data_IF_553909544355
#
_entry.id   IF_553909544355
#
_cell.length_a   1.000
_cell.length_b   1.000
_cell.length_c   1.000
_cell.angle_alpha   90.00
_cell.angle_beta   90.00
_cell.angle_gamma   90.00
#
_symmetry.space_group_name_H-M   'P 1'
#
loop_
_entity.id
_entity.type
_entity.pdbx_description
1 polymer ?
#
# COMPACT_ATOMS: atom_id res chain seq x y z
N UNK A 1 1.84 13.07 14.19
CA UNK A 1 0.62 13.00 12.45
C UNK A 1 0.15 11.75 12.56
N UNK A 2 -1.09 11.67 12.25
CA UNK A 2 -1.67 10.66 11.52
C UNK A 2 -1.82 10.18 10.49
N UNK A 3 -0.70 9.72 10.19
CA UNK A 3 -0.31 9.46 8.49
C UNK A 3 -0.12 7.94 8.50
N UNK A 4 -0.24 7.28 7.29
CA UNK A 4 -0.09 5.94 6.76
C UNK A 4 1.45 6.22 5.18
N UNK A 5 2.41 6.60 6.17
CA UNK A 5 3.43 6.75 4.79
C UNK A 5 4.01 5.37 3.87
N UNK A 6 3.87 4.23 4.46
CA UNK A 6 3.77 2.98 4.55
C UNK A 6 3.46 2.07 4.80
N UNK A 7 2.88 0.76 4.38
CA UNK A 7 1.95 -0.13 4.66
C UNK A 7 3.30 -1.24 4.49
N UNK A 8 3.87 -2.01 5.75
CA UNK A 8 4.58 -3.44 5.37
C UNK A 8 4.01 -4.28 6.36
N UNK A 9 3.81 -5.65 6.02
CA UNK A 9 3.53 -6.89 6.75
C UNK A 9 3.99 -8.03 6.33
N UNK A 10 4.35 -9.12 7.19
CA UNK A 10 4.83 -10.72 6.38
C UNK A 10 3.76 -11.39 5.62
N UNK A 11 3.06 -11.10 5.95
CA UNK A 11 1.38 -11.66 5.52
C UNK A 11 0.99 -11.69 4.56
N UNK A 12 1.30 -10.72 3.73
CA UNK A 12 1.05 -10.33 2.64
C UNK A 12 2.25 -10.01 1.36
N UNK A 13 2.10 -11.24 0.63
CA UNK A 13 3.35 -11.04 -0.70
C UNK A 13 3.20 -9.25 -1.87
N UNK A 14 4.50 -8.77 -1.04
CA UNK A 14 4.49 -7.05 -1.92
C UNK A 14 4.51 -7.86 -3.63
N UNK A 15 3.68 -7.09 -4.55
CA UNK A 15 3.67 -7.55 -5.82
C UNK A 15 4.51 -6.08 -6.29
N UNK A 16 4.07 -4.94 -5.81
CA UNK A 16 4.89 -3.59 -6.85
C UNK A 16 4.56 -2.68 -5.57
N UNK A 17 5.49 -2.08 -5.41
CA UNK A 17 5.97 -0.35 -4.62
C UNK A 17 5.44 0.68 -5.59
N UNK A 18 4.61 1.16 -5.81
CA UNK A 18 4.64 2.58 -6.72
C UNK A 18 5.23 4.04 -6.22
N UNK A 19 4.60 5.23 -6.63
CA UNK A 19 5.50 6.38 -6.15
C UNK A 19 4.71 6.51 -4.45
N UNK A 20 3.39 6.07 -4.99
CA UNK A 20 1.90 6.56 -3.86
C UNK A 20 1.38 5.33 -3.37
N UNK A 21 1.03 4.00 -4.40
CA UNK A 21 0.43 2.84 -4.08
C UNK A 21 1.04 1.92 -3.86
N UNK A 22 0.79 0.88 -3.18
CA UNK A 22 1.71 -0.77 -2.82
C UNK A 22 0.74 -1.28 -3.09
N UNK A 23 0.62 -2.70 -3.73
CA UNK A 23 0.07 -3.86 -4.46
C UNK A 23 0.39 -5.30 -3.65
N UNK A 24 0.01 -5.48 -3.37
CA UNK A 24 -0.09 -6.66 -2.16
C UNK A 24 -1.23 -8.18 -2.56
N UNK A 25 -0.56 -9.24 -2.98
CA UNK A 25 -0.87 -10.68 -3.54
C UNK A 25 -2.14 -10.89 -2.26
N UNK A 26 -3.33 -10.96 -2.43
CA UNK A 26 -3.96 -11.97 -1.67
C UNK A 26 -5.41 -12.73 -2.17
N UNK A 27 -4.63 -14.37 -2.47
CA UNK A 27 -5.11 -15.25 -2.97
C UNK A 27 -4.83 -15.55 -4.53
N UNK A 28 -5.28 -15.89 -5.20
CA UNK A 28 -4.49 -16.48 -6.67
C UNK A 28 -5.39 -15.59 -7.92
N UNK A 29 -6.25 -14.95 -7.85
CA UNK A 29 -6.80 -13.83 -8.43
C UNK A 29 -7.43 -12.63 -7.64
N UNK A 30 -6.74 -12.14 -7.15
CA UNK A 30 -6.61 -10.79 -5.84
C UNK A 30 -6.07 -10.49 -5.56
N UNK A 31 -5.09 -8.90 -5.84
CA UNK A 31 -5.12 -8.24 -4.83
C UNK A 31 -5.46 -7.02 -4.01
N UNK A 32 -4.84 -6.73 -3.30
CA UNK A 32 -5.17 -5.31 -1.98
C UNK A 32 -4.13 -4.00 -2.37
N UNK A 33 -4.81 -3.11 -2.79
CA UNK A 33 -4.36 -1.87 -3.53
C UNK A 33 -4.07 -1.18 -1.78
N UNK A 34 -3.40 -0.45 -1.44
CA UNK A 34 -2.93 0.30 -0.42
C UNK A 34 -2.54 1.34 -0.68
N UNK A 35 -3.18 2.42 -0.51
CA UNK A 35 -3.15 4.34 -0.91
C UNK A 35 -2.47 4.84 0.09
N UNK A 36 -1.04 4.70 -0.02
CA UNK A 36 -0.30 5.81 1.12
C UNK A 36 -0.67 7.31 1.13
N UNK A 37 0.16 7.69 2.16
CA UNK A 37 -0.34 9.37 2.31
C UNK A 37 1.28 10.07 1.76
N UNK A 38 2.02 8.97 0.82
CA UNK A 38 2.79 9.58 0.00
C UNK A 38 2.70 10.52 -0.88
N UNK A 39 3.61 11.70 -0.64
CA UNK A 39 2.80 13.02 -1.97
C UNK A 39 4.36 12.84 -2.97
N UNK A 40 4.31 12.52 -4.25
CA UNK A 40 5.32 12.49 -5.26
C UNK A 40 5.21 13.82 -6.14
N UNK A 41 6.04 14.54 -6.27
CA UNK A 41 6.30 15.60 -7.07
C UNK A 41 7.59 15.73 -8.11
N UNK A 42 7.80 16.03 -9.51
CA UNK A 42 9.19 16.37 -10.16
C UNK A 42 9.64 14.58 -10.24
N UNK A 43 8.91 13.95 -10.22
CA UNK A 43 9.35 12.00 -10.31
C UNK A 43 9.82 11.53 -8.96
N UNK A 44 9.62 12.61 -8.05
CA UNK A 44 10.35 12.15 -6.58
C UNK A 44 9.33 12.51 -5.80
N UNK A 45 9.22 10.38 -4.49
CA UNK A 45 8.53 11.16 -3.32
C UNK A 45 9.62 11.96 -2.37
N UNK A 46 8.70 12.60 -1.88
CA UNK A 46 9.00 13.31 -0.45
C UNK A 46 8.65 12.51 0.72
N UNK A 47 9.30 13.12 1.28
CA UNK A 47 10.04 12.44 2.86
C UNK A 47 8.79 12.73 3.69
N UNK A 48 7.95 13.94 3.19
CA UNK A 48 6.94 14.20 4.32
C UNK A 48 5.69 13.85 3.63
N UNK A 49 4.76 12.46 4.68
CA UNK A 49 3.40 12.34 4.07
C UNK A 49 2.64 13.50 4.56
N UNK A 50 1.55 13.85 3.41
CA UNK A 50 1.13 14.58 3.63
C UNK A 50 -0.95 14.27 4.06
N UNK A 51 -1.37 14.13 5.22
CA UNK A 51 -2.32 13.73 6.08
C UNK A 51 -3.48 13.26 5.65
N UNK A 52 -4.29 12.37 5.74
CA UNK A 52 -5.49 11.64 4.62
C UNK A 52 -5.07 11.90 3.08
N UNK A 53 -4.31 11.62 2.67
CA UNK A 53 -3.93 12.15 0.98
C UNK A 53 -4.58 10.32 0.53
N UNK A 54 -3.66 9.43 0.83
CA UNK A 54 -4.09 8.35 0.56
C UNK A 54 -5.38 7.92 0.80
N UNK A 55 -6.40 8.40 1.39
CA UNK A 55 -7.75 7.71 2.26
C UNK A 55 -8.70 9.09 0.86
N UNK A 56 -8.53 10.13 0.75
CA UNK A 56 -8.72 11.07 -0.34
C UNK A 56 -9.03 10.63 -1.66
N UNK A 57 -7.84 9.89 -2.32
CA UNK A 57 -7.19 9.08 -3.45
C UNK A 57 -8.35 7.68 -3.58
N UNK A 58 -8.21 7.43 -2.62
CA UNK A 58 -8.50 6.09 -2.62
C UNK A 58 -10.71 5.98 -2.28
N UNK A 59 -11.01 6.71 -1.68
CA UNK A 59 -12.82 6.76 -1.64
C UNK A 59 -12.53 7.96 -3.12
N UNK A 60 -12.30 8.66 -3.85
CA UNK A 60 -12.23 9.63 -5.12
C UNK A 60 -12.40 8.10 -5.99
N UNK A 61 -11.41 7.43 -6.10
CA UNK A 61 -11.54 6.39 -7.14
C UNK A 61 -12.47 5.87 -6.90
N UNK A 62 -13.02 5.32 -6.04
CA UNK A 62 -14.40 4.09 -5.55
C UNK A 62 -15.66 5.00 -5.77
N UNK A 63 -15.49 6.36 -5.62
CA UNK A 63 -16.32 6.79 -6.17
C UNK A 63 -16.87 6.95 -7.62
N UNK A 64 -16.01 7.50 -8.04
CA UNK A 64 -16.01 7.21 -9.73
C UNK A 64 -15.85 6.32 -10.25
N UNK A 65 -15.54 5.35 -9.74
CA UNK A 65 -15.35 3.59 -10.55
C UNK A 65 -17.00 3.31 -10.32
N UNK A 66 -17.93 3.68 -8.76
CA UNK A 66 -19.37 3.07 -9.18
C UNK A 66 -20.23 4.41 -9.84
N UNK A 67 -19.76 5.28 -10.44
CA UNK A 67 -20.42 6.55 -10.92
C UNK A 67 -20.58 6.12 -12.31
N UNK A 68 -19.27 5.07 -12.44
CA UNK A 68 -18.98 5.24 -14.19
C UNK A 68 -19.39 3.46 -14.76
N UNK A 69 -19.50 2.48 -13.60
CA UNK A 69 -20.11 1.66 -13.79
C UNK A 69 -21.04 0.50 -15.44
N UNK A 70 -21.60 1.95 -15.36
CA UNK A 70 -22.40 1.32 -16.66
C UNK A 70 -21.53 1.74 -17.71
N UNK A 71 -20.47 2.32 -17.95
CA UNK A 71 -19.66 2.81 -18.96
C UNK A 71 -18.93 1.78 -19.22
N UNK A 72 -18.41 1.06 -18.08
CA UNK A 72 -16.91 -0.32 -18.47
C UNK A 72 -17.17 -0.76 -17.03
N UNK A 73 -16.64 -2.26 -17.12
CA UNK A 73 -16.25 -2.57 -15.67
C UNK A 73 -15.22 -2.09 -15.68
N UNK A 74 -15.02 -2.42 -14.20
CA UNK A 74 -13.52 -1.81 -13.30
C UNK A 74 -12.97 -3.28 -12.39
N UNK A 75 -12.45 -2.73 -12.00
CA UNK A 75 -11.38 -3.91 -11.31
C UNK A 75 -12.18 -3.71 -9.41
N UNK A 76 -12.43 -3.31 -9.24
CA UNK A 76 -13.08 -3.00 -7.65
C UNK A 76 -13.89 -4.22 -7.02
N UNK A 77 -13.53 -4.98 -6.24
CA UNK A 77 -14.23 -6.05 -5.43
C UNK A 77 -14.79 -5.71 -4.29
N UNK A 78 -13.65 -4.89 -3.45
CA UNK A 78 -14.24 -4.37 -2.32
C UNK A 78 -13.52 -2.73 -2.04
N UNK A 79 -14.21 -1.80 -1.25
CA UNK A 79 -13.37 -1.41 -0.55
C UNK A 79 -13.29 -1.78 0.82
N UNK A 80 -11.80 -1.71 1.75
CA UNK A 80 -11.53 -2.54 2.80
C UNK A 80 -11.48 -1.60 3.96
N UNK A 81 -10.86 -0.61 3.73
CA UNK A 81 -10.42 0.52 4.45
C UNK A 81 -10.78 1.83 3.69
N UNK A 82 -10.33 3.07 4.39
CA UNK A 82 -10.20 4.35 3.65
C UNK A 82 -8.96 4.41 2.70
N UNK A 83 -7.57 3.75 3.11
CA UNK A 83 -6.47 3.32 2.42
C UNK A 83 -6.63 2.12 1.77
N UNK A 84 -7.42 0.96 2.02
CA UNK A 84 -7.30 -0.03 0.75
C UNK A 84 -8.17 -0.57 -0.02
N UNK A 85 -8.09 -1.02 -1.09
CA UNK A 85 -9.34 -1.54 -1.98
C UNK A 85 -8.84 -3.10 -2.41
N UNK A 86 -9.71 -3.76 -2.37
CA UNK A 86 -9.54 -5.14 -2.23
C UNK A 86 -9.29 -5.44 -4.15
N UNK A 87 -8.90 -5.46 -4.88
CA UNK A 87 -9.34 -5.41 -6.87
C UNK A 87 -9.23 -6.36 -6.98
N UNK A 88 -9.46 -7.24 -8.20
CA UNK A 88 -9.27 -8.28 -9.13
C UNK A 88 -8.39 -8.42 -10.06
N UNK A 89 -7.32 -8.89 -10.22
CA UNK A 89 -5.99 -9.54 -11.03
C UNK A 89 -6.51 -9.19 -12.46
N UNK A 90 -5.67 -8.16 -12.94
CA UNK A 90 -6.19 -7.91 -14.33
C UNK A 90 -5.07 -8.14 -14.86
N UNK A 91 -4.88 -8.21 -15.94
CA UNK A 91 -3.23 -8.07 -16.92
C UNK A 91 -3.60 -6.38 -17.16
N UNK A 92 -2.66 -5.77 -16.82
CA UNK A 92 -2.68 -4.36 -17.24
C UNK A 92 -2.15 -4.36 -18.78
N UNK A 93 -2.86 -3.33 -19.63
CA UNK A 93 -2.77 -2.68 -21.32
C UNK A 93 -1.26 -1.73 -20.60
N UNK A 94 -0.43 -1.57 -21.50
CA UNK A 94 0.86 -0.92 -21.28
C UNK A 94 0.55 0.46 -21.66
N UNK A 95 -0.44 1.17 -21.66
CA UNK A 95 -0.75 2.21 -22.43
C UNK A 95 -1.66 3.15 -21.66
N UNK A 96 -1.10 4.66 -21.63
CA UNK A 96 -1.63 5.49 -20.31
C UNK A 96 -2.67 6.19 -21.60
N UNK A 97 -4.43 6.30 -21.84
CA UNK A 97 -5.50 6.89 -22.46
C UNK A 97 -5.40 8.33 -21.69
N UNK A 98 -4.96 9.51 -21.84
CA UNK A 98 -4.67 10.64 -21.70
C UNK A 98 -6.17 11.82 -22.47
N UNK A 99 -6.98 12.04 -21.74
CA UNK A 99 -7.73 13.18 -22.55
C UNK A 99 -7.49 14.51 -22.24
N UNK A 100 -7.85 15.23 -22.67
CA UNK A 100 -7.05 16.82 -22.58
C UNK A 100 -8.17 17.27 -23.10
N UNK A 101 -9.05 18.64 -22.55
CA UNK A 101 -9.90 19.67 -22.88
C UNK A 101 -9.52 20.83 -23.05
N UNK A 102 -8.56 21.20 -22.32
CA UNK A 102 -7.44 22.33 -21.98
C UNK A 102 -6.19 22.19 -22.38
N UNK A 103 -5.50 23.44 -23.29
CA UNK A 103 -3.92 23.52 -23.68
C UNK A 103 -3.15 23.99 -22.23
N UNK A 104 -2.83 23.13 -21.95
CA UNK A 104 -2.13 23.14 -20.70
C UNK A 104 -0.72 22.63 -19.76
N UNK A 105 -0.16 22.52 -19.04
CA UNK A 105 0.89 21.79 -18.60
C UNK A 105 1.96 21.20 -19.06
N UNK A 106 2.15 20.08 -19.86
CA UNK A 106 3.11 19.14 -20.17
C UNK A 106 3.27 19.63 -21.72
N UNK A 107 1.86 19.67 -22.52
CA UNK A 107 1.27 20.22 -23.70
C UNK A 107 1.23 21.59 -23.68
N UNK A 108 1.29 22.11 -23.11
CA UNK A 108 1.28 23.54 -23.34
C UNK A 108 2.86 24.25 -23.18
N UNK A 109 3.73 23.73 -22.75
CA UNK A 109 5.00 23.64 -22.45
C UNK A 109 5.81 23.32 -23.97
N UNK A 110 5.54 22.25 -24.55
CA UNK A 110 5.95 21.33 -25.61
C UNK A 110 4.79 22.72 -26.72
N UNK A 111 3.93 23.29 -26.82
CA UNK A 111 3.38 24.37 -27.99
C UNK A 111 4.25 25.66 -27.68
N UNK A 112 4.66 25.97 -26.14
CA UNK A 112 6.10 27.33 -27.05
C UNK A 112 6.95 26.98 -27.09
N UNK A 113 7.27 25.67 -27.20
CA UNK A 113 8.61 24.81 -27.49
C UNK A 113 8.66 25.08 -29.69
N UNK A 114 7.76 25.43 -29.50
CA UNK A 114 6.93 25.02 -31.23
C UNK A 114 5.97 23.77 -31.78
N UNK A 115 6.52 22.87 -30.66
CA UNK A 115 5.17 21.56 -31.06
C UNK A 115 3.95 22.14 -31.13
N UNK A 116 3.38 21.51 -32.63
CA UNK A 116 2.12 21.34 -32.73
C UNK A 116 1.31 20.03 -32.73
N UNK A 117 1.85 19.00 -33.14
CA UNK A 117 1.35 17.83 -33.06
C UNK A 117 1.73 17.02 -31.72
N UNK A 118 0.88 16.14 -31.15
CA UNK A 118 0.54 15.83 -30.05
C UNK A 118 0.17 14.37 -29.91
N UNK A 119 0.84 13.14 -29.81
CA UNK A 119 -0.20 12.05 -30.86
C UNK A 119 -0.64 11.93 -31.27
N UNK A 120 -0.43 12.89 -32.64
CA UNK A 120 -1.13 12.42 -33.75
C UNK A 120 -2.23 13.59 -34.10
N UNK A 121 -2.80 14.30 -32.63
CA UNK A 121 -3.36 15.45 -32.66
C UNK A 121 -2.80 17.13 -32.97
N UNK A 122 -3.17 17.56 -34.22
CA UNK A 122 -2.60 18.71 -34.87
C UNK A 122 -3.22 19.87 -34.04
N UNK A 123 -2.89 20.67 -33.15
CA UNK A 123 -3.27 21.84 -32.24
C UNK A 123 -3.23 22.87 -33.46
N UNK A 124 -3.60 24.07 -33.79
CA UNK A 124 -3.80 25.69 -34.17
C UNK A 124 -2.72 26.30 -33.36
N UNK A 125 -2.21 27.02 -34.80
CA UNK A 125 -1.54 28.24 -33.92
C UNK A 125 -2.35 29.28 -33.59
N UNK A 126 -1.77 30.24 -32.92
CA UNK A 126 -2.72 31.09 -31.70
C UNK A 126 -3.86 30.83 -30.40
N UNK A 127 -3.43 29.88 -30.23
CA UNK A 127 -4.25 28.80 -28.95
C UNK A 127 -3.73 29.17 -28.01
N UNK A 128 -4.31 29.93 -27.04
CA UNK A 128 -3.75 30.69 -25.24
C UNK A 128 -3.23 29.44 -24.39
N UNK A 129 -3.17 29.77 -23.86
CA UNK A 129 -2.84 29.16 -22.23
C UNK A 129 -4.01 28.78 -21.62
N UNK A 130 -4.25 27.53 -21.28
CA UNK A 130 -5.45 27.19 -20.54
C UNK A 130 -6.54 27.52 -21.43
N UNK A 131 -6.67 27.52 -22.86
CA UNK A 131 -7.85 27.75 -23.51
C UNK A 131 -8.48 26.50 -24.07
N UNK A 132 -9.70 26.64 -24.38
CA UNK A 132 -10.37 24.77 -24.49
C UNK A 132 -9.59 24.74 -25.57
N UNK A 133 -10.18 23.10 -26.09
CA UNK A 133 -10.37 22.61 -27.56
C UNK A 133 -11.22 22.86 -28.04
N UNK A 134 -12.25 22.94 -27.25
CA UNK A 134 -14.23 22.76 -27.75
C UNK A 134 -14.36 21.51 -27.71
N UNK A 135 -14.02 20.84 -28.45
CA UNK A 135 -14.09 19.31 -27.68
C UNK A 135 -13.03 18.51 -27.27
N UNK A 136 -12.97 17.42 -26.40
CA UNK A 136 -12.05 16.50 -25.71
C UNK A 136 -10.94 16.28 -27.07
N UNK A 137 -9.43 15.96 -26.71
CA UNK A 137 -8.31 15.33 -27.32
C UNK A 137 -8.02 14.20 -26.45
N UNK A 138 -7.45 13.30 -27.51
CA UNK A 138 -6.94 12.17 -27.09
C UNK A 138 -5.49 11.94 -27.12
N UNK A 139 -4.81 11.55 -26.08
CA UNK A 139 -3.23 11.93 -26.25
C UNK A 139 -2.58 10.92 -25.84
N UNK A 140 -2.33 9.57 -26.04
CA UNK A 140 -2.03 8.21 -25.43
C UNK A 140 -0.39 8.53 -25.20
N UNK A 141 -0.22 7.87 -24.38
CA UNK A 141 1.60 7.64 -24.00
C UNK A 141 1.27 5.91 -23.55
N UNK A 142 2.58 5.81 -24.09
CA UNK A 142 3.29 4.30 -23.37
C UNK A 142 3.11 4.58 -21.88
N UNK A 143 3.21 3.42 -21.25
CA UNK A 143 3.67 3.31 -19.56
C UNK A 143 5.46 2.35 -20.04
N UNK A 144 6.26 3.21 -20.22
CA UNK A 144 7.68 2.62 -19.61
C UNK A 144 8.20 3.51 -19.13
N UNK A 145 9.65 3.05 -18.99
CA UNK A 145 10.64 4.07 -17.83
C UNK A 145 9.97 5.66 -17.44
N UNK A 146 9.81 5.99 -18.97
CA UNK A 146 9.68 7.56 -18.67
C UNK A 146 8.18 7.39 -20.59
N UNK A 147 7.19 7.78 -19.56
CA UNK A 147 6.19 8.26 -20.35
C UNK A 147 6.17 8.82 -21.87
N UNK A 148 6.04 8.23 -22.72
CA UNK A 148 6.57 8.46 -24.24
C UNK A 148 5.17 8.77 -25.21
N UNK A 149 4.70 9.83 -25.73
CA UNK A 149 3.66 10.18 -26.43
C UNK A 149 3.93 9.34 -28.20
N UNK A 150 3.00 8.49 -27.93
CA UNK A 150 2.48 7.99 -29.00
C UNK A 150 1.61 7.83 -30.04
N UNK A 151 1.71 7.67 -31.16
CA UNK A 151 0.15 8.13 -31.93
C UNK A 151 -0.74 6.67 -31.92
N UNK A 152 -1.78 6.43 -32.61
CA UNK A 152 -2.67 5.45 -32.22
C UNK A 152 -2.31 4.38 -33.25
N UNK A 153 -1.72 4.77 -34.25
CA UNK A 153 -0.78 3.95 -35.74
C UNK A 153 0.36 3.45 -34.97
N UNK A 154 0.69 4.02 -34.72
CA UNK A 154 2.40 3.33 -33.85
C UNK A 154 2.06 2.34 -32.97
N UNK A 155 1.24 2.93 -31.54
CA UNK A 155 0.39 2.08 -30.59
C UNK A 155 -0.13 0.19 -31.72
N UNK A 156 -0.64 0.70 -32.60
CA UNK A 156 -0.93 -0.93 -33.20
C UNK A 156 0.19 -1.43 -34.04
N UNK A 157 1.52 -1.02 -34.96
CA UNK A 157 2.16 -1.15 -35.29
C UNK A 157 3.69 -1.42 -34.65
N UNK A 158 3.64 -1.37 -33.63
CA UNK A 158 4.50 -1.07 -32.27
C UNK A 158 4.29 -2.55 -31.50
N UNK A 159 2.85 -3.44 -31.87
CA UNK A 159 2.03 -3.99 -31.09
C UNK A 159 2.04 -3.66 -29.53
N UNK A 160 2.03 -2.79 -29.25
CA UNK A 160 1.11 -2.13 -28.03
C UNK A 160 -0.31 -2.62 -27.30
N UNK A 161 -1.14 -2.45 -28.56
CA UNK A 161 -2.88 -3.26 -28.44
C UNK A 161 -3.06 -3.09 -30.15
N UNK A 162 -4.33 -4.00 -30.04
CA UNK A 162 -4.74 -3.95 -31.62
C UNK A 162 -5.71 -2.81 -31.71
N UNK A 163 -5.84 -2.71 -33.29
CA UNK A 163 -6.66 -1.68 -33.76
C UNK A 163 -7.98 -1.82 -32.76
N UNK A 164 -8.59 -2.53 -32.49
CA UNK A 164 -10.08 -2.71 -32.33
C UNK A 164 -9.98 -2.13 -30.71
N UNK A 165 -8.63 -2.64 -29.72
CA UNK A 165 -8.25 -2.94 -28.82
C UNK A 165 -8.28 -1.41 -28.53
N UNK A 166 -7.60 -0.47 -29.17
CA UNK A 166 -7.53 0.59 -28.91
C UNK A 166 -8.74 1.73 -29.36
N UNK A 167 -9.51 1.49 -30.39
CA UNK A 167 -10.71 1.76 -30.74
C UNK A 167 -11.67 1.79 -29.33
N UNK A 168 -12.00 0.21 -28.90
CA UNK A 168 -12.15 0.48 -27.49
C UNK A 168 -11.83 1.40 -26.43
N UNK A 169 -10.45 1.12 -26.23
CA UNK A 169 -10.40 2.46 -24.98
C UNK A 169 -10.58 3.45 -25.15
N UNK A 170 -9.91 3.98 -26.85
CA UNK A 170 -10.63 5.62 -27.11
C UNK A 170 -11.96 6.26 -26.79
N UNK A 171 -12.76 5.34 -27.34
CA UNK A 171 -13.83 5.32 -27.05
C UNK A 171 -14.67 5.76 -25.66
N UNK A 172 -14.09 4.80 -25.00
CA UNK A 172 -14.27 4.22 -23.39
C UNK A 172 -13.83 5.88 -22.67
N UNK A 173 -12.86 5.80 -22.81
CA UNK A 173 -12.21 6.92 -22.23
C UNK A 173 -12.56 8.48 -22.62
N UNK A 174 -13.19 8.82 -23.89
CA UNK A 174 -14.21 9.77 -23.89
C UNK A 174 -15.79 9.89 -23.29
N UNK A 175 -16.14 8.53 -23.25
CA UNK A 175 -17.32 8.63 -22.64
C UNK A 175 -17.13 8.91 -21.29
N UNK A 176 -16.17 8.04 -20.12
CA UNK A 176 -15.75 8.49 -18.96
C UNK A 176 -15.28 9.72 -18.75
N UNK A 177 -14.62 10.90 -19.69
CA UNK A 177 -14.32 11.94 -19.52
C UNK A 177 -15.63 12.54 -19.35
N UNK A 178 -16.53 12.70 -20.67
CA UNK A 178 -18.19 13.36 -21.05
C UNK A 178 -18.90 13.16 -19.19
N UNK A 179 -18.55 11.87 -18.56
CA UNK A 179 -19.30 11.88 -17.39
C UNK A 179 -19.04 12.57 -16.85
N UNK A 180 -17.34 12.15 -15.99
CA UNK A 180 -16.79 13.14 -15.26
C UNK A 180 -16.87 14.49 -15.35
N UNK A 181 -16.66 15.26 -16.22
CA UNK A 181 -16.67 16.74 -16.95
C UNK A 181 -18.52 17.28 -16.92
N UNK A 182 -19.08 16.53 -16.65
CA UNK A 182 -20.75 16.64 -16.59
C UNK A 182 -21.20 16.66 -15.29
N UNK A 183 -20.55 15.30 -14.01
CA UNK A 183 -20.89 15.39 -13.08
C UNK A 183 -20.01 16.65 -12.29
N UNK A 184 -18.99 17.07 -12.61
CA UNK A 184 -18.04 17.87 -11.72
C UNK A 184 -18.22 19.61 -12.62
N UNK A 185 -18.87 19.59 -12.90
CA UNK A 185 -19.84 21.13 -14.01
C UNK A 185 -20.53 21.32 -12.71
N UNK A 186 -21.30 20.60 -12.21
CA UNK A 186 -22.74 20.70 -11.33
C UNK A 186 -22.30 21.04 -10.27
N UNK A 187 -20.99 20.96 -9.78
CA UNK A 187 -20.14 20.88 -8.13
C UNK A 187 -19.50 22.48 -8.73
N UNK A 188 -19.31 23.35 -10.30
CA UNK A 188 -18.24 24.44 -10.14
C UNK A 188 -16.88 23.99 -10.52
N UNK A 189 -17.31 22.81 -10.67
CA UNK A 189 -15.41 22.37 -11.36
C UNK A 189 -15.37 21.92 -12.56
N UNK A 190 -14.21 22.29 -12.93
CA UNK A 190 -13.59 21.89 -14.82
C UNK A 190 -12.90 20.43 -14.51
N UNK A 191 -13.07 19.68 -14.88
CA UNK A 191 -11.87 18.94 -15.34
C UNK A 191 -11.60 18.91 -16.63
N UNK A 192 -9.90 19.19 -16.62
CA UNK A 192 -9.15 19.91 -17.34
C UNK A 192 -8.23 18.77 -17.78
N UNK A 193 -7.75 17.82 -17.79
CA UNK A 193 -7.32 16.35 -18.13
C UNK A 193 -7.83 15.42 -17.41
N UNK A 194 -7.34 14.13 -17.38
CA UNK A 194 -7.17 13.30 -16.86
C UNK A 194 -6.67 11.68 -17.78
N UNK A 195 -6.01 10.93 -17.24
CA UNK A 195 -5.43 9.77 -17.70
C UNK A 195 -6.06 8.96 -17.27
N UNK A 196 -6.58 7.50 -17.95
CA UNK A 196 -7.08 6.32 -17.75
C UNK A 196 -5.95 5.02 -18.34
N UNK A 197 -6.51 4.30 -17.44
CA UNK A 197 -5.87 2.51 -17.57
C UNK A 197 -6.31 1.71 -17.39
N UNK A 198 -6.34 0.64 -18.23
CA UNK A 198 -7.11 -0.37 -18.50
C UNK A 198 -6.16 -1.81 -18.51
N UNK A 199 -7.09 -2.71 -18.34
CA UNK A 199 -6.37 -3.53 -18.57
C UNK A 199 -7.73 -5.02 -19.10
N UNK A 200 -7.04 -6.41 -18.95
CA UNK A 200 -7.86 -7.04 -19.41
C UNK A 200 -8.05 -8.40 -18.47
N UNK A 201 -9.20 -8.28 -18.22
CA UNK A 201 -10.25 -9.33 -17.04
C UNK A 201 -10.81 -10.41 -17.91
N UNK A 202 -9.99 -11.90 -18.13
CA UNK A 202 -10.83 -13.04 -19.14
C UNK A 202 -10.83 -12.70 -20.40
N UNK A 203 -10.05 -11.74 -21.16
CA UNK A 203 -10.21 -10.75 -21.97
C UNK A 203 -11.10 -9.86 -22.29
N UNK A 204 -11.53 -9.51 -21.80
CA UNK A 204 -12.67 -7.94 -21.09
C UNK A 204 -12.20 -7.05 -21.26
N UNK A 205 -12.50 -6.25 -21.85
CA UNK A 205 -11.37 -4.73 -21.39
C UNK A 205 -12.09 -4.70 -19.99
N UNK A 206 -11.32 -3.96 -18.74
CA UNK A 206 -12.15 -3.00 -17.60
C UNK A 206 -11.07 -2.34 -17.30
N UNK A 207 -11.66 -1.53 -16.77
CA UNK A 207 -10.98 0.44 -16.21
C UNK A 207 -10.46 -0.04 -14.85
N UNK A 208 -9.03 0.35 -15.26
CA UNK A 208 -8.04 0.01 -13.48
C UNK A 208 -7.61 1.23 -12.80
N UNK A 209 -6.54 0.60 -11.92
CA UNK A 209 -5.48 1.95 -11.26
C UNK A 209 -6.69 3.10 -10.60
N UNK A 210 -6.99 4.45 -11.06
CA UNK A 210 -7.40 5.26 -10.70
C UNK A 210 -8.09 5.88 -11.46
N UNK A 211 -9.61 6.71 -10.97
CA UNK A 211 -9.72 7.64 -12.21
C UNK A 211 -10.44 8.97 -11.58
N UNK A 212 -10.35 10.32 -12.15
CA UNK A 212 -10.44 11.20 -12.02
C UNK A 212 -10.31 11.57 -10.15
N UNK A 213 -8.95 11.70 -10.03
CA UNK A 213 -8.30 11.61 -8.81
C UNK A 213 -7.85 13.06 -8.94
N UNK A 214 -6.85 13.78 -7.84
CA UNK A 214 -6.08 15.27 -8.07
C UNK A 214 -4.56 14.01 -8.03
N UNK A 215 -4.23 12.84 -8.44
CA UNK A 215 -3.11 12.71 -8.82
C UNK A 215 -2.92 11.91 -10.57
N UNK A 216 -4.37 11.70 -11.16
CA UNK A 216 -4.35 11.70 -12.38
C UNK A 216 -5.12 12.60 -13.03
N UNK A 217 -5.32 13.41 -12.63
CA UNK A 217 -6.48 14.34 -13.36
C UNK A 217 -6.50 15.89 -12.82
N UNK A 218 -6.59 16.73 -13.73
CA UNK A 218 -6.52 18.43 -13.00
C UNK A 218 -8.02 18.91 -12.85
N UNK A 219 -8.17 19.68 -11.84
CA UNK A 219 -9.59 20.76 -11.47
C UNK A 219 -9.46 21.85 -11.47
N UNK A 220 -10.38 22.54 -12.25
CA UNK A 220 -10.28 24.34 -12.09
C UNK A 220 -11.41 24.51 -11.31
N UNK A 221 -11.18 25.61 -10.67
CA UNK A 221 -12.80 26.18 -10.06
C UNK A 221 -13.80 26.85 -11.80
N UNK A 222 -14.39 26.50 -11.76
CA UNK A 222 -15.24 27.41 -12.90
C UNK A 222 -15.31 28.89 -12.59
N UNK A 223 -15.73 29.43 -11.25
CA UNK A 223 -15.68 30.76 -11.13
C UNK A 223 -14.63 30.94 -11.51
N UNK A 224 -13.44 30.68 -10.84
CA UNK A 224 -11.91 31.42 -10.97
C UNK A 224 -11.42 30.86 -12.51
N UNK A 225 -11.74 30.56 -13.48
CA UNK A 225 -11.69 30.27 -14.80
C UNK A 225 -12.45 31.46 -15.87
N UNK A 226 -13.87 32.05 -14.83
CA UNK A 226 -14.28 32.45 -15.57
C UNK A 226 -13.66 33.82 -15.73
N UNK A 227 -13.48 33.79 -14.46
CA UNK A 227 -13.01 34.90 -14.06
C UNK A 227 -11.64 36.09 -15.11
N UNK A 228 -10.62 34.41 -14.73
CA UNK A 228 -9.30 35.26 -15.48
C UNK A 228 -8.99 33.25 -15.73
N UNK A 229 -8.87 33.50 -16.92
CA UNK A 229 -8.38 31.36 -17.38
C UNK A 229 -6.55 31.15 -16.53
N UNK A 230 -5.70 32.62 -16.56
CA UNK A 230 -4.65 32.28 -16.81
C UNK A 230 -4.05 31.96 -14.89
N UNK A 231 -5.24 32.47 -14.58
CA UNK A 231 -4.88 32.36 -12.67
C UNK A 231 -5.99 31.61 -12.16
N UNK A 232 -6.43 30.68 -12.92
CA UNK A 232 -7.77 30.08 -12.48
C UNK A 232 -6.78 28.92 -11.24
N UNK A 233 -7.23 28.79 -10.19
CA UNK A 233 -7.09 27.91 -8.93
C UNK A 233 -6.87 26.79 -9.25
N UNK A 234 -5.82 26.06 -9.47
CA UNK A 234 -5.39 24.33 -9.34
C UNK A 234 -5.84 23.87 -8.26
N UNK A 235 -6.46 23.28 -8.21
CA UNK A 235 -7.47 22.26 -7.11
C UNK A 235 -6.92 21.07 -6.22
N UNK A 236 -5.64 20.65 -7.37
CA UNK A 236 -4.74 19.47 -7.25
C UNK A 236 -3.48 19.76 -6.32
N UNK A 237 -2.05 18.77 -6.73
CA UNK A 237 -1.11 19.38 -5.82
C UNK A 237 -0.22 20.30 -6.63
N UNK A 238 -0.40 20.79 -7.30
CA UNK A 238 -0.13 22.02 -7.75
C UNK A 238 0.38 23.09 -7.10
N UNK A 239 -0.73 23.25 -5.81
CA UNK A 239 -0.19 24.24 -4.75
C UNK A 239 1.22 23.85 -4.00
N UNK A 240 1.30 22.62 -3.86
CA UNK A 240 2.84 21.81 -3.25
C UNK A 240 4.31 22.19 -4.79
N UNK A 241 3.50 21.99 -5.67
CA UNK A 241 4.69 21.87 -6.81
C UNK A 241 5.23 22.97 -6.89
N UNK A 242 4.21 24.23 -7.06
CA UNK A 242 4.28 25.59 -6.52
C UNK A 242 5.74 25.94 -5.68
N UNK A 243 4.91 25.91 -4.10
CA UNK A 243 5.86 25.60 -3.51
C UNK A 243 7.38 25.19 -3.86
N UNK A 244 7.25 23.98 -4.09
CA UNK A 244 8.73 23.29 -4.18
C UNK A 244 9.51 24.07 -5.39
N UNK A 245 8.73 24.80 -6.15
CA UNK A 245 9.52 25.61 -7.45
C UNK A 245 10.11 26.95 -6.77
N UNK A 246 9.08 27.39 -6.07
CA UNK A 246 9.66 28.71 -5.01
C UNK A 246 10.59 28.71 -3.79
N UNK A 247 10.86 27.21 -3.15
CA UNK A 247 11.55 26.88 -2.81
C UNK A 247 13.15 26.33 -2.86
N UNK A 248 13.17 26.34 -4.63
CA UNK A 248 14.09 25.53 -5.00
C UNK A 248 15.85 26.01 -4.87
N UNK A 249 16.71 25.51 -4.16
CA UNK A 249 17.99 26.00 -4.09
C UNK A 249 19.45 25.28 -4.47
N UNK A 250 20.02 25.81 -5.21
CA UNK A 250 21.14 24.73 -6.23
C UNK A 250 20.61 23.99 -7.12
N UNK A 251 19.57 24.33 -7.67
CA UNK A 251 18.64 23.50 -8.71
C UNK A 251 18.36 22.42 -8.19
N UNK A 252 18.16 22.01 -6.79
CA UNK A 252 17.41 21.10 -6.35
C UNK A 252 16.04 21.27 -5.35
N UNK A 253 15.04 20.69 -6.04
CA UNK A 253 14.48 20.76 -4.94
C UNK A 253 14.22 20.39 -3.59
N UNK A 254 13.30 21.02 -2.50
CA UNK A 254 13.20 20.49 -0.83
C UNK A 254 12.72 18.78 -0.88
N UNK A 255 13.22 18.20 -0.23
CA UNK A 255 12.98 16.42 0.01
C UNK A 255 11.82 16.38 1.08
N UNK A 256 11.46 17.73 1.53
CA UNK A 256 10.37 17.43 2.67
C UNK A 256 9.58 18.70 2.69
N UNK A 257 8.41 18.76 3.19
CA UNK A 257 7.38 20.25 3.18
C UNK A 257 7.32 20.76 4.75
N UNK A 258 7.50 21.75 4.84
CA UNK A 258 7.09 23.06 5.91
C UNK A 258 5.60 21.80 6.58
N UNK A 259 5.43 22.16 7.75
CA UNK A 259 4.13 21.81 8.92
C UNK A 259 2.89 22.98 8.21
N UNK A 260 3.30 23.42 7.70
CA UNK A 260 2.16 24.85 7.24
C UNK A 260 1.38 24.15 5.89
N UNK A 261 2.74 23.52 4.88
CA UNK A 261 2.60 22.88 3.55
C UNK A 261 1.89 22.12 3.34
N UNK A 262 2.45 21.23 4.21
CA UNK A 262 1.67 20.03 4.78
C UNK A 262 0.63 19.91 4.92
N UNK A 263 -0.16 20.99 6.24
CA UNK A 263 -1.21 21.43 6.25
C UNK A 263 -1.96 21.75 5.65
N UNK A 264 -2.10 22.84 4.73
CA UNK A 264 -2.54 23.14 3.84
C UNK A 264 -2.88 22.48 2.60
N UNK A 265 -1.73 21.60 2.08
CA UNK A 265 -2.18 19.99 1.49
C UNK A 265 -3.28 19.36 1.25
N UNK A 266 -3.33 19.16 2.80
CA UNK A 266 -4.03 18.00 3.61
C UNK A 266 -5.36 18.48 3.91
N UNK A 267 -5.58 19.89 3.62
CA UNK A 267 -6.62 20.68 4.13
C UNK A 267 -7.92 20.67 2.32
N UNK A 268 -6.39 21.19 1.00
CA UNK A 268 -7.14 20.60 0.16
C UNK A 268 -7.66 19.39 -0.48
N UNK A 269 -6.88 18.55 0.01
CA UNK A 269 -7.22 17.04 -0.46
C UNK A 269 -8.73 16.37 0.05
N UNK A 270 -8.58 17.26 1.68
CA UNK A 270 -10.43 16.94 2.12
C UNK A 270 -11.66 17.69 1.44
N UNK A 271 -11.13 19.38 1.03
CA UNK A 271 -11.71 19.96 0.44
C UNK A 271 -12.50 19.48 -0.94
N UNK A 272 -11.54 18.97 -1.60
CA UNK A 272 -12.29 18.58 -3.19
C UNK A 272 -12.87 17.04 -3.11
N UNK A 273 -12.71 16.50 -1.72
CA UNK A 273 -13.16 15.49 -1.30
C UNK A 273 -14.61 15.41 -1.83
N UNK A 274 -14.71 16.55 -0.36
CA UNK A 274 -16.30 17.06 0.52
C UNK A 274 -16.69 17.45 -0.94
N UNK A 275 -16.64 18.29 -2.04
CA UNK A 275 -16.72 19.18 -3.29
C UNK A 275 -17.44 18.09 -4.10
N UNK A 276 -17.02 17.17 -4.65
CA UNK A 276 -16.71 16.33 -5.60
C UNK A 276 -17.94 14.83 -4.90
N UNK A 277 -17.41 14.60 -3.83
CA UNK A 277 -18.76 13.53 -3.48
C UNK A 277 -19.75 14.11 -2.53
N UNK A 278 -20.21 15.55 -1.90
CA UNK A 278 -21.22 16.10 -1.02
C UNK A 278 -21.06 15.33 0.01
N UNK A 279 -19.79 14.56 0.61
CA UNK A 279 -19.74 13.99 1.79
C UNK A 279 -18.69 14.00 2.21
N UNK A 280 -18.95 14.75 3.95
CA UNK A 280 -17.04 14.31 4.53
C UNK A 280 -16.07 13.46 4.52
N UNK A 281 -15.03 13.29 4.38
CA UNK A 281 -13.98 12.10 4.07
C UNK A 281 -14.57 11.18 5.89
N UNK A 282 -14.89 9.85 5.53
CA UNK A 282 -15.45 8.98 6.79
C UNK A 282 -13.61 9.35 7.15
N UNK A 283 -13.61 9.86 8.62
CA UNK A 283 -12.76 10.10 9.22
C UNK A 283 -12.46 8.08 10.12
N UNK A 284 -11.37 8.07 10.23
CA UNK A 284 -11.76 6.64 11.58
C UNK A 284 -12.38 7.05 12.70
N UNK A 285 -13.14 6.03 12.79
CA UNK A 285 -13.80 5.63 14.26
C UNK A 285 -12.66 6.39 15.40
N UNK A 286 -12.75 7.68 15.48
CA UNK A 286 -11.84 8.09 16.67
C UNK A 286 -12.22 7.82 18.46
N UNK A 287 -13.45 7.13 18.25
CA UNK A 287 -13.74 6.38 19.91
C UNK A 287 -12.94 4.88 19.26
N UNK A 288 -12.78 4.08 18.68
CA UNK A 288 -12.36 2.63 18.42
C UNK A 288 -10.68 3.01 18.10
N UNK A 289 -10.07 3.17 17.69
CA UNK A 289 -8.43 3.63 17.40
C UNK A 289 -8.05 4.80 17.89
N UNK A 290 -8.33 5.54 18.44
CA UNK A 290 -7.91 6.50 19.02
C UNK A 290 -7.30 7.75 17.45
N UNK A 291 -8.06 7.65 16.52
CA UNK A 291 -7.59 8.10 15.30
C UNK A 291 -5.84 7.71 14.42
N UNK A 292 -5.45 6.59 14.89
CA UNK A 292 -4.17 5.80 14.31
C UNK A 292 -4.52 5.09 13.19
N UNK A 293 -4.06 5.54 12.11
CA UNK A 293 -4.77 5.31 10.84
C UNK A 293 -3.51 4.05 10.01
N UNK A 294 -2.47 3.29 10.78
CA UNK A 294 -2.18 2.29 10.49
C UNK A 294 -3.06 0.89 11.63
N UNK A 295 -3.38 1.37 12.57
CA UNK A 295 -4.64 0.36 13.79
C UNK A 295 -5.67 0.30 12.96
N UNK A 296 -6.17 1.48 12.40
CA UNK A 296 -7.45 1.12 11.75
C UNK A 296 -7.50 0.19 10.48
N UNK A 297 -6.02 0.21 10.05
CA UNK A 297 -6.32 -0.66 8.43
C UNK A 297 -6.25 -1.96 9.00
N UNK A 298 -5.02 -2.10 9.93
CA UNK A 298 -5.18 -3.88 10.71
C UNK A 298 -6.49 -3.80 10.49
N UNK A 299 -7.26 -3.52 11.82
CA UNK A 299 -8.64 -3.68 12.11
C UNK A 299 -9.23 -3.67 11.14
N UNK A 300 -9.58 -3.43 10.03
CA UNK A 300 -10.44 -3.55 8.43
C UNK A 300 -10.07 -4.36 7.94
N UNK A 301 -8.53 -4.50 8.12
CA UNK A 301 -8.12 -6.06 7.27
C UNK A 301 -8.61 -7.37 7.83
N UNK A 302 -8.22 -7.58 9.26
CA UNK A 302 -8.66 -8.57 9.76
C UNK A 302 -10.06 -8.55 9.71
N UNK A 303 -10.82 -7.79 9.90
CA UNK A 303 -12.41 -8.31 10.00
C UNK A 303 -13.01 -8.40 8.65
N UNK A 304 -11.78 -7.86 7.33
CA UNK A 304 -12.41 -8.46 5.95
C UNK A 304 -11.38 -9.97 5.81
N UNK A 305 -11.16 -10.41 6.66
CA UNK A 305 -10.41 -11.97 6.50
C UNK A 305 -9.08 -11.83 5.44
N UNK A 306 -8.16 -10.93 5.43
CA UNK A 306 -7.37 -10.65 4.62
C UNK A 306 -5.56 -10.94 5.24
N UNK A 307 -6.05 -10.02 6.74
CA UNK A 307 -4.41 -10.93 7.36
C UNK A 307 -5.23 -11.32 8.80
N UNK A 308 -3.90 -11.47 9.59
CA UNK A 308 -4.35 -11.69 10.80
C UNK A 308 -3.75 -10.32 11.99
N UNK A 309 -4.43 -10.22 12.90
CA UNK A 309 -3.91 -9.13 14.09
C UNK A 309 -2.48 -9.62 14.72
N UNK A 310 -1.83 -10.56 14.33
CA UNK A 310 -0.74 -10.70 14.79
C UNK A 310 -0.11 -11.68 13.86
N UNK A 311 1.48 -11.83 14.16
CA UNK A 311 2.58 -12.88 13.29
C UNK A 311 3.68 -13.26 14.30
N UNK A 312 3.77 -14.64 13.78
CA UNK A 312 5.06 -15.39 14.33
C UNK A 312 5.80 -16.07 13.06
N UNK A 313 7.01 -15.50 13.09
CA UNK A 313 8.22 -16.12 12.11
C UNK A 313 9.07 -17.11 12.81
N UNK A 314 8.90 -18.14 12.37
CA UNK A 314 9.62 -19.34 12.80
C UNK A 314 10.79 -19.30 11.60
N UNK A 315 12.42 -19.18 12.32
CA UNK A 315 13.16 -19.38 11.46
C UNK A 315 14.40 -20.06 11.34
N UNK A 316 14.53 -20.79 10.65
CA UNK A 316 15.43 -22.33 10.91
C UNK A 316 17.11 -21.80 10.15
N UNK A 317 17.49 -21.69 11.31
CA UNK A 317 19.32 -21.72 10.65
C UNK A 317 19.44 -22.97 9.22
N UNK A 318 18.74 -23.85 9.49
CA UNK A 318 18.73 -24.85 8.42
C UNK A 318 17.66 -25.82 8.22
N UNK A 319 17.42 -26.14 7.00
CA UNK A 319 16.08 -27.57 6.77
C UNK A 319 15.75 -28.67 7.25
N UNK A 320 16.99 -29.00 8.15
CA UNK A 320 17.40 -30.05 8.86
C UNK A 320 16.44 -29.59 10.53
N UNK A 321 15.81 -28.28 10.59
CA UNK A 321 15.14 -28.27 11.67
C UNK A 321 13.88 -28.35 11.51
N UNK A 322 13.60 -28.32 10.41
CA UNK A 322 11.93 -28.49 9.87
C UNK A 322 10.99 -28.75 10.52
N UNK A 323 11.19 -30.06 11.25
CA UNK A 323 10.26 -30.90 12.35
C UNK A 323 9.99 -30.18 13.88
N UNK A 324 11.50 -29.83 14.05
CA UNK A 324 11.40 -29.08 15.43
C UNK A 324 10.83 -27.55 15.16
N UNK A 325 10.64 -26.92 14.09
CA UNK A 325 9.90 -25.84 13.37
C UNK A 325 8.17 -25.66 13.42
N UNK A 326 8.22 -27.06 12.90
CA UNK A 326 6.72 -27.77 12.90
C UNK A 326 5.86 -28.13 14.13
N UNK A 327 6.46 -28.65 15.02
CA UNK A 327 5.86 -28.90 16.58
C UNK A 327 5.81 -27.49 16.96
N UNK A 328 6.49 -26.61 16.87
CA UNK A 328 6.30 -24.66 17.37
C UNK A 328 5.32 -24.59 16.55
N UNK A 329 5.19 -24.70 15.53
CA UNK A 329 4.34 -24.05 14.60
C UNK A 329 2.65 -24.53 15.01
N UNK A 330 2.72 -25.92 15.14
CA UNK A 330 1.39 -26.46 15.57
C UNK A 330 0.83 -26.24 16.79
N UNK A 331 1.53 -25.81 18.09
CA UNK A 331 0.64 -24.61 18.99
C UNK A 331 0.21 -23.56 18.96
N UNK A 332 0.38 -22.88 17.78
CA UNK A 332 -0.39 -21.69 17.46
C UNK A 332 -1.67 -22.11 16.60
N UNK A 333 -1.97 -23.34 16.41
CA UNK A 333 -3.72 -23.67 15.93
C UNK A 333 -4.81 -23.28 16.97
N UNK A 334 -5.86 -22.73 16.34
CA UNK A 334 -6.76 -22.44 17.04
C UNK A 334 -6.82 -20.60 17.71
N UNK A 335 -5.32 -20.52 17.81
CA UNK A 335 -4.53 -18.66 18.36
C UNK A 335 -5.14 -17.54 17.61
N UNK A 336 -5.70 -17.99 15.71
CA UNK A 336 -5.69 -17.35 14.93
C UNK A 336 -4.34 -16.28 14.81
N UNK A 337 -3.34 -16.34 14.90
CA UNK A 337 -2.14 -15.59 14.76
C UNK A 337 -1.81 -16.16 13.07
N UNK A 338 -0.98 -15.35 12.39
CA UNK A 338 -0.15 -15.76 11.23
C UNK A 338 1.24 -16.55 11.50
N UNK A 339 1.42 -17.69 11.19
CA UNK A 339 2.88 -18.54 11.52
C UNK A 339 3.00 -18.74 9.73
N UNK A 340 4.98 -17.90 9.72
CA UNK A 340 5.23 -18.26 8.67
C UNK A 340 6.42 -19.02 8.68
N UNK A 341 7.07 -20.03 8.47
CA UNK A 341 8.20 -20.83 8.29
C UNK A 341 9.69 -20.32 7.08
N UNK A 342 10.62 -19.79 7.70
CA UNK A 342 11.53 -19.40 6.95
C UNK A 342 12.98 -20.28 7.28
N UNK A 343 13.67 -20.31 5.96
CA UNK A 343 14.81 -20.83 6.07
C UNK A 343 15.89 -20.04 6.15
N UNK A 344 17.04 -19.58 6.99
CA UNK A 344 18.03 -18.12 6.51
C UNK A 344 19.22 -18.67 7.67
N UNK A 345 20.12 -19.38 6.90
CA UNK A 345 21.59 -19.50 8.47
C UNK A 345 22.21 -18.51 8.22
N UNK A 346 23.18 -17.67 9.63
CA UNK A 346 23.67 -16.21 9.61
C UNK A 346 24.82 -16.80 9.48
N UNK A 347 25.43 -17.86 9.22
CA UNK A 347 27.08 -18.53 8.69
C UNK A 347 26.95 -18.16 7.25
N UNK A 348 25.53 -18.97 6.21
CA UNK A 348 25.93 -19.28 5.26
C UNK A 348 25.16 -18.55 3.95
N UNK A 349 23.78 -17.53 4.56
CA UNK A 349 23.27 -16.68 3.77
C UNK A 349 22.52 -15.34 4.71
N UNK A 350 23.60 -15.08 5.44
CA UNK A 350 22.93 -14.06 6.26
C UNK A 350 23.10 -12.59 6.11
N UNK A 351 22.88 -12.09 4.73
CA UNK A 351 22.78 -11.35 4.02
C UNK A 351 20.98 -11.29 3.79
N UNK A 352 20.21 -12.45 3.76
CA UNK A 352 19.22 -11.81 3.67
C UNK A 352 18.29 -11.71 4.84
N UNK A 353 19.07 -12.20 6.16
CA UNK A 353 18.10 -11.48 7.30
C UNK A 353 18.13 -9.74 6.97
N UNK A 354 18.93 -9.03 6.54
CA UNK A 354 18.41 -7.77 6.69
C UNK A 354 17.12 -7.14 5.68
N UNK A 355 17.04 -8.26 4.18
CA UNK A 355 15.82 -7.96 3.64
C UNK A 355 14.31 -8.55 4.67
N UNK A 356 14.32 -9.52 5.31
CA UNK A 356 13.42 -9.81 6.05
C UNK A 356 13.26 -8.84 7.44
N UNK A 357 14.52 -8.57 7.52
CA UNK A 357 14.20 -7.39 8.69
C UNK A 357 13.84 -5.90 8.66
N UNK A 358 13.68 -5.41 7.54
CA UNK A 358 13.60 -4.78 7.12
C UNK A 358 11.88 -4.82 6.63
N UNK A 359 11.23 -5.79 6.51
CA UNK A 359 9.86 -6.35 6.09
C UNK A 359 9.02 -6.00 7.58
N UNK A 360 9.74 -6.87 8.58
CA UNK A 360 9.07 -7.26 9.88
C UNK A 360 9.34 -5.75 10.52
N UNK A 361 10.88 -4.88 10.67
CA UNK A 361 10.68 -3.67 11.64
C UNK A 361 9.48 -2.57 11.12
N UNK A 362 9.00 -3.06 9.79
CA UNK A 362 8.21 -2.03 9.16
C UNK A 362 6.96 -2.51 9.34
N UNK A 363 6.59 -3.59 9.87
CA UNK A 363 5.33 -4.17 9.78
C UNK A 363 4.39 -3.12 11.21
N UNK A 364 3.05 -2.90 10.41
CA UNK A 364 2.45 -2.66 11.69
C UNK A 364 1.78 -2.85 12.63
N UNK A 365 1.82 -4.23 12.76
CA UNK A 365 0.83 -5.22 12.86
C UNK A 365 1.66 -5.93 14.35
N UNK A 366 1.83 -6.32 15.56
CA UNK A 366 2.46 -6.90 16.60
C UNK A 366 2.97 -8.28 15.80
N UNK A 367 4.74 -8.43 16.15
CA UNK A 367 5.06 -9.56 15.70
C UNK A 367 6.02 -10.39 16.78
N UNK A 368 6.66 -11.17 15.93
CA UNK A 368 7.64 -12.30 17.10
C UNK A 368 8.31 -13.00 16.13
N UNK A 369 9.37 -13.14 16.61
CA UNK A 369 10.60 -14.01 15.56
C UNK A 369 10.69 -15.13 16.61
N UNK A 370 10.62 -16.72 15.82
CA UNK A 370 11.12 -17.67 16.90
C UNK A 370 12.56 -18.22 15.66
N UNK A 371 13.97 -18.00 16.46
CA UNK A 371 15.08 -18.62 15.93
C UNK A 371 15.48 -20.12 16.42
N UNK A 372 15.29 -21.09 15.20
CA UNK A 372 16.03 -22.08 15.50
C UNK A 372 16.97 -22.89 14.98
N UNK A 373 18.02 -22.66 15.75
CA UNK A 373 19.40 -23.17 15.53
C UNK A 373 20.16 -23.78 16.44
N UNK A 374 21.15 -25.08 15.87
CA UNK A 374 21.53 -25.74 17.07
C UNK A 374 23.09 -25.04 16.64
N UNK A 375 24.23 -25.80 17.73
CA UNK A 375 25.72 -26.08 17.64
C UNK A 375 25.70 -24.48 17.98
N UNK A 376 26.39 -23.21 17.25
CA UNK A 376 26.54 -21.78 16.88
C UNK A 376 25.54 -21.60 16.71
N UNK A 377 24.59 -20.72 17.68
CA UNK A 377 23.10 -20.06 17.35
C UNK A 377 23.63 -18.73 17.08
N UNK A 378 24.49 -18.78 15.91
CA UNK A 378 24.45 -16.67 15.56
C UNK A 378 22.82 -16.29 15.01
N UNK A 379 22.29 -17.68 14.71
CA UNK A 379 20.77 -16.90 14.24
C UNK A 379 20.05 -16.10 15.17
N UNK A 380 19.89 -16.51 16.09
CA UNK A 380 19.19 -15.71 17.21
C UNK A 380 19.85 -14.47 16.98
N UNK A 381 20.96 -13.96 17.64
CA UNK A 381 21.89 -13.01 17.72
C UNK A 381 21.70 -11.76 16.46
N UNK A 382 22.12 -12.53 15.35
CA UNK A 382 22.22 -11.83 14.05
C UNK A 382 20.52 -11.26 13.64
N UNK A 383 19.48 -12.14 14.45
CA UNK A 383 18.03 -11.71 14.05
C UNK A 383 17.69 -10.64 14.95
N UNK A 384 18.46 -10.49 16.33
CA UNK A 384 18.17 -9.46 17.77
C UNK A 384 18.71 -8.71 17.15
N UNK A 385 19.98 -8.48 16.70
CA UNK A 385 20.61 -7.21 16.17
C UNK A 385 19.92 -6.56 15.34
N UNK A 386 19.14 -7.02 14.23
CA UNK A 386 18.64 -6.20 13.23
C UNK A 386 17.13 -6.26 13.12
N UNK A 387 16.19 -6.87 13.99
CA UNK A 387 14.95 -6.15 14.46
C UNK A 387 14.79 -5.79 15.96
N UNK A 388 13.75 -4.52 15.51
CA UNK A 388 12.37 -4.12 16.86
C UNK A 388 11.49 -5.09 17.34
N UNK A 389 11.55 -5.97 16.90
CA UNK A 389 10.63 -7.16 17.67
C UNK A 389 11.45 -8.45 18.55
N UNK A 390 10.41 -8.58 19.47
CA UNK A 390 11.18 -9.86 20.21
C UNK A 390 11.62 -11.40 19.05
N UNK A 391 12.96 -11.50 19.84
CA UNK A 391 13.32 -12.72 19.12
C UNK A 391 13.52 -13.53 20.18
N UNK A 392 12.97 -15.04 19.93
CA UNK A 392 12.87 -15.95 20.56
C UNK A 392 14.00 -17.22 20.02
N UNK A 393 14.76 -17.47 20.71
CA UNK A 393 16.12 -18.78 20.51
C UNK A 393 15.01 -19.96 21.41
N UNK A 394 14.90 -20.78 20.61
CA UNK A 394 13.88 -22.15 20.56
C UNK A 394 15.54 -23.58 20.12
N UNK A 395 16.36 -23.58 20.64
CA UNK A 395 17.17 -24.53 19.63
C UNK A 395 16.86 -26.03 20.10
N UNK A 396 17.09 -27.13 18.93
CA UNK A 396 16.92 -28.17 18.42
C UNK A 396 17.93 -28.77 19.64
N UNK A 397 16.74 -30.18 20.13
CA UNK A 397 17.95 -31.14 20.86
C UNK A 397 17.47 -32.28 20.89
N UNK A 398 18.06 -33.50 20.89
CA UNK A 398 17.65 -34.87 21.03
C UNK A 398 18.06 -35.35 22.50
N UNK A 399 19.22 -34.82 22.82
CA UNK A 399 19.48 -35.65 24.43
C UNK A 399 19.94 -34.37 25.05
N UNK A 400 20.19 -34.66 26.38
CA UNK A 400 20.55 -33.65 27.61
C UNK A 400 22.08 -32.81 26.96
N UNK A 401 22.94 -33.71 26.40
CA UNK A 401 24.80 -33.15 25.99
C UNK A 401 24.20 -32.27 24.70
N UNK A 402 23.54 -32.09 23.61
CA UNK A 402 23.04 -31.63 22.42
C UNK A 402 22.41 -30.26 23.58
N UNK A 403 21.02 -30.65 23.91
CA UNK A 403 20.74 -29.37 24.70
C UNK A 403 21.75 -28.33 25.93
N UNK A 404 22.76 -28.81 26.54
CA UNK A 404 23.77 -28.28 26.87
C UNK A 404 24.64 -27.59 26.03
N UNK A 405 25.28 -27.97 24.85
CA UNK A 405 25.94 -27.14 23.99
C UNK A 405 24.40 -26.21 23.40
N UNK A 406 23.96 -26.49 22.96
CA UNK A 406 22.83 -25.76 22.23
C UNK A 406 22.28 -24.21 22.87
N UNK A 407 21.99 -24.77 24.03
CA UNK A 407 21.47 -23.49 24.99
C UNK A 407 22.91 -22.72 25.43
N UNK A 408 24.17 -23.15 25.88
CA UNK A 408 25.00 -21.85 25.73
C UNK A 408 25.30 -21.26 24.71
N UNK A 409 25.35 -21.48 23.50
CA UNK A 409 25.45 -20.62 22.27
C UNK A 409 24.16 -19.84 21.92
N UNK A 410 22.95 -20.22 22.72
CA UNK A 410 21.56 -19.27 23.14
C UNK A 410 21.99 -18.21 24.02
N UNK A 411 22.12 -18.66 24.94
CA UNK A 411 22.24 -17.58 25.92
C UNK A 411 23.24 -16.75 26.38
N UNK A 412 24.67 -16.87 25.39
CA UNK A 412 25.68 -15.99 25.32
C UNK A 412 25.80 -15.19 24.28
N UNK A 413 25.39 -14.26 24.28
CA UNK A 413 24.67 -12.98 23.15
C UNK A 413 25.72 -11.46 23.83
N UNK A 414 26.47 -11.23 22.35
CA UNK A 414 27.00 -9.56 22.86
C UNK A 414 26.12 -8.87 23.12
N UNK A 415 27.12 -7.69 23.93
CA UNK A 415 26.01 -6.81 24.06
C UNK A 415 24.43 -5.71 22.73
N UNK A 416 23.54 -5.63 23.44
CA UNK A 416 22.59 -5.10 22.15
C UNK A 416 22.54 -5.90 21.92
N UNK A 417 22.41 -7.43 21.60
CA UNK A 417 21.71 -8.43 21.23
C UNK A 417 20.20 -9.27 21.61
N UNK A 418 19.42 -8.44 22.11
CA UNK A 418 18.47 -8.75 23.47
C UNK A 418 17.55 -10.16 22.88
N UNK A 419 18.34 -11.25 22.83
CA UNK A 419 17.78 -12.40 22.78
C UNK A 419 16.97 -13.23 23.80
N UNK A 420 15.55 -13.78 23.51
CA UNK A 420 15.12 -14.61 24.85
C UNK A 420 15.63 -16.01 24.09
N UNK A 421 16.08 -17.11 25.75
CA UNK A 421 15.67 -18.19 25.21
C UNK A 421 14.97 -19.06 26.08
N UNK A 422 14.12 -20.07 25.11
CA UNK A 422 13.17 -20.96 25.46
C UNK A 422 13.48 -22.37 24.94
N UNK A 423 13.53 -23.31 25.05
CA UNK A 423 14.20 -24.42 25.12
C UNK A 423 12.64 -25.36 24.30
N UNK A 424 11.68 -25.85 24.74
CA UNK A 424 10.77 -26.22 24.50
C UNK A 424 9.80 -25.36 23.41
N UNK A 425 9.36 -26.73 22.58
CA UNK A 425 8.78 -26.16 21.55
C UNK A 425 7.36 -25.57 22.13
N UNK A 426 6.37 -26.03 22.88
CA UNK A 426 5.38 -25.64 23.10
C UNK A 426 5.31 -24.13 24.30
N UNK A 427 6.37 -23.94 24.89
CA UNK A 427 7.23 -23.16 25.81
C UNK A 427 7.69 -21.98 25.04
N UNK A 428 8.09 -21.65 24.03
CA UNK A 428 8.50 -21.14 23.10
C UNK A 428 7.33 -20.21 22.01
N UNK A 429 6.37 -21.40 21.75
CA UNK A 429 5.31 -20.88 21.36
C UNK A 429 4.55 -19.88 22.30
N UNK A 430 4.12 -20.14 23.54
CA UNK A 430 3.92 -19.76 24.58
C UNK A 430 4.35 -18.37 24.89
N UNK A 431 5.34 -17.65 24.46
CA UNK A 431 6.07 -17.33 24.76
C UNK A 431 5.89 -16.25 24.34
N UNK A 432 5.95 -16.77 23.10
CA UNK A 432 5.38 -16.07 21.67
C UNK A 432 4.26 -14.95 21.74
N UNK A 433 3.21 -15.62 21.91
CA UNK A 433 1.99 -15.60 22.62
C UNK A 433 1.86 -14.48 23.26
N UNK A 434 2.91 -14.58 24.61
CA UNK A 434 2.39 -13.20 25.31
C UNK A 434 3.70 -12.14 25.15
N UNK A 435 4.85 -12.22 24.27
CA UNK A 435 5.25 -11.25 23.97
C UNK A 435 4.43 -10.74 22.98
N UNK A 436 3.41 -10.77 21.83
CA UNK A 436 2.55 -10.11 21.48
C UNK A 436 1.76 -9.47 22.15
N UNK A 437 1.43 -9.36 22.87
CA UNK A 437 0.66 -8.87 24.25
C UNK A 437 -1.13 -8.10 23.51
N UNK A 438 -1.38 -9.50 22.18
CA UNK A 438 -2.43 -8.53 21.90
C UNK A 438 -3.76 -9.03 23.09
N UNK A 439 -4.64 -8.06 23.16
CA UNK A 439 -5.59 -8.37 23.87
C UNK A 439 -6.82 -9.83 24.32
N UNK A 440 -7.03 -10.14 22.97
CA UNK A 440 -7.84 -11.10 22.98
C UNK A 440 -6.87 -12.28 23.27
N UNK A 441 -5.43 -12.37 23.08
CA UNK A 441 -4.70 -13.76 22.92
C UNK A 441 -4.41 -13.63 24.92
N UNK A 442 -4.30 -12.59 25.09
CA UNK A 442 -4.55 -12.35 26.73
C UNK A 442 -5.24 -13.06 27.23
N UNK A 443 -6.80 -13.33 26.98
CA UNK A 443 -8.10 -13.30 27.55
C UNK A 443 -8.20 -15.05 27.45
N UNK A 444 -7.13 -15.41 26.19
CA UNK A 444 -7.68 -16.75 25.72
C UNK A 444 -6.71 -17.69 26.45
N UNK A 445 -4.80 -16.73 26.99
CA UNK A 445 -4.33 -17.58 27.85
C UNK A 445 -4.36 -17.51 29.17
N UNK A 446 -5.44 -16.48 29.55
CA UNK A 446 -5.91 -16.73 31.02
C UNK A 446 -7.14 -17.76 31.09
N UNK A 447 -7.89 -17.89 29.95
CA UNK A 447 -8.59 -18.87 30.51
C UNK A 447 -8.40 -20.20 30.39
N UNK A 448 -7.45 -20.68 29.39
CA UNK A 448 -6.48 -22.00 29.58
C UNK A 448 -5.97 -21.96 31.11
N UNK A 449 -5.14 -21.11 31.50
CA UNK A 449 -4.09 -20.95 32.97
C UNK A 449 -4.97 -21.83 33.56
N UNK A 450 -6.73 -20.70 33.97
CA UNK A 450 -7.55 -21.42 34.93
C UNK A 450 -8.22 -22.38 34.43
N UNK A 451 -8.62 -22.95 33.36
CA UNK A 451 -8.83 -24.22 32.96
C UNK A 451 -7.69 -25.56 33.39
N UNK A 452 -6.41 -25.18 33.19
CA UNK A 452 -5.30 -26.19 33.51
C UNK A 452 -5.35 -26.25 35.12
N UNK A 453 -5.50 -24.85 36.06
CA UNK A 453 -5.72 -24.96 37.29
C UNK A 453 -6.81 -25.77 37.90
N UNK A 454 -7.59 -25.52 37.67
CA UNK A 454 -9.43 -26.26 37.78
C UNK A 454 -9.10 -27.81 37.39
N UNK A 455 -8.69 -28.20 36.18
CA UNK A 455 -8.07 -29.32 36.50
C UNK A 455 -7.49 -30.30 37.27
N UNK A 456 -6.18 -29.64 37.51
CA UNK A 456 -5.47 -30.13 38.82
C UNK A 456 -6.17 -30.40 40.12
N UNK A 457 -6.45 -29.35 40.19
CA UNK A 457 -7.72 -29.15 41.77
C UNK A 457 -8.59 -30.46 41.60
N UNK A 458 -9.12 -30.51 40.46
CA UNK A 458 -10.04 -32.02 40.35
C UNK A 458 -9.30 -33.56 40.53
N UNK A 459 -8.16 -33.10 39.82
CA UNK A 459 -7.02 -34.61 40.08
C UNK A 459 -6.74 -34.58 41.78
N UNK A 460 -6.44 -33.15 42.24
CA UNK A 460 -6.17 -33.71 43.52
C UNK A 460 -6.98 -34.17 44.54
N UNK A 461 -8.27 -33.12 44.43
CA UNK A 461 -9.41 -33.85 44.78
C UNK A 461 -9.70 -35.25 44.83
N UNK A 462 -10.02 -35.78 43.67
CA UNK A 462 -10.27 -37.36 43.01
C UNK A 462 -8.72 -38.17 43.88
N UNK A 463 -7.57 -37.54 44.25
CA UNK A 463 -6.66 -38.80 44.76
C UNK A 463 -7.01 -38.72 45.82
N UNK A 464 -7.69 -37.57 46.77
CA UNK A 464 -7.78 -37.64 48.25
C UNK A 464 -9.13 -37.96 48.68
N UNK A 465 -9.72 -38.51 47.74
CA UNK A 465 -11.45 -39.62 48.03
C UNK A 465 -10.62 -40.90 47.89
N UNK A 466 -9.68 -41.56 47.73
CA UNK A 466 -9.31 -42.64 47.70
C UNK A 466 -8.38 -42.85 48.91
#
# INVERSE_FOLDING_TARGET
MNTLPYFATPQLPLLHRGKVRDSYRVGDQTRLIVVSDRLSAFDSVLETAVPHKGAVLNGLADFWFEKTRSIIPNHIVKLVDANATLVREAQPIKVEMVVRQYLTGSMWRGYQAGQRTFSGVTVPDGIGKHQSFGAPILTPTTKEESDREITPDNLVSEGWVSRELYEQMAKKSLQLFQVGSDLLAEKGIILVDTKYEFGLLNNELILIDEIHTPDSSRFWSAEDYARNPETAEQMDKEYVRQWLIANKKDGLYPRALSPEVTQEASRRYLDIYERITGRALPTADEQTTGGHVPARLVSNLVKAGIMKDAWVNIVMDSPADREHCLKIRSFFEGYGVFTQLRVCSAHKNGEEITGMAEVWNRSIEPGVIIAVAGLSNGLGGALAANVNVPVISCPPWKDFAELSANLNSSVIMPSATPNLTVVRPDNAAQAALRALNVPRLREQLRQEIQATKAKLRAADADLRAL
#
